data_IF_207136977056
#
_entry.id   IF_207136977056
#
_cell.length_a   1.000
_cell.length_b   1.000
_cell.length_c   1.000
_cell.angle_alpha   90.00
_cell.angle_beta   90.00
_cell.angle_gamma   90.00
#
_symmetry.space_group_name_H-M   'P 1'
#
loop_
_entity.id
_entity.type
_entity.pdbx_description
1 polymer ?
#
# COMPACT_ATOMS: atom_id res chain seq x y z
N UNK A 1 -16.12 -23.62 -3.75
CA UNK A 1 -15.40 -23.04 -3.72
C UNK A 1 -15.44 -22.42 -4.14
N UNK A 2 -14.72 -21.51 -4.14
CA UNK A 2 -14.26 -21.16 -4.02
C UNK A 2 -13.74 -20.65 -4.40
N UNK A 3 -13.12 -20.71 -4.40
CA UNK A 3 -12.35 -20.14 -4.20
C UNK A 3 -11.32 -19.34 -4.40
N UNK A 4 -11.63 -19.27 -4.15
CA UNK A 4 -11.19 -17.75 -5.05
C UNK A 4 -10.41 -16.78 -4.00
N UNK A 5 -9.48 -16.23 -4.20
CA UNK A 5 -9.21 -15.26 -3.42
C UNK A 5 -9.85 -13.90 -3.53
N UNK A 6 -9.99 -13.60 -2.11
CA UNK A 6 -10.23 -12.17 -2.22
C UNK A 6 -10.03 -11.07 -2.36
N UNK A 7 -9.85 -10.22 -2.74
CA UNK A 7 -9.39 -8.77 -3.04
C UNK A 7 -8.55 -8.12 -2.30
N UNK A 8 -8.59 -8.10 -1.04
CA UNK A 8 -8.41 -8.10 0.31
C UNK A 8 -7.05 -9.01 0.48
N UNK A 9 -7.27 -10.15 0.33
CA UNK A 9 -5.63 -11.08 -0.11
C UNK A 9 -4.74 -10.65 -0.48
N UNK A 10 -5.51 -9.75 -1.96
CA UNK A 10 -4.57 -9.88 -3.65
C UNK A 10 -3.91 -8.74 -2.80
N UNK A 11 -4.66 -7.56 -2.38
CA UNK A 11 -3.67 -6.39 -1.67
C UNK A 11 -2.98 -6.44 -0.71
N UNK A 12 -3.08 -7.79 0.09
CA UNK A 12 -2.23 -8.33 1.03
C UNK A 12 -0.96 -9.13 0.69
N UNK A 13 -0.82 -9.49 -0.13
CA UNK A 13 0.30 -10.06 -1.04
C UNK A 13 1.22 -9.42 -1.89
N UNK A 14 0.26 -7.85 -2.66
CA UNK A 14 1.26 -6.63 -3.09
C UNK A 14 1.70 -6.27 -2.48
N UNK A 15 1.50 -5.87 -0.91
CA UNK A 15 1.88 -5.03 0.02
C UNK A 15 3.35 -5.98 0.34
N UNK A 16 2.88 -7.37 0.68
CA UNK A 16 4.38 -8.17 0.89
C UNK A 16 5.07 -8.01 -0.12
N UNK A 17 4.96 -7.70 -1.11
CA UNK A 17 5.82 -8.18 -2.45
C UNK A 17 6.37 -6.45 -2.14
N UNK A 18 6.12 -5.66 -2.10
CA UNK A 18 6.43 -4.39 -1.77
C UNK A 18 7.61 -4.25 -0.81
N UNK A 19 6.90 -4.91 0.35
CA UNK A 19 7.93 -5.06 1.49
C UNK A 19 9.28 -5.54 1.36
N UNK A 20 9.31 -6.42 0.54
CA UNK A 20 10.22 -7.53 0.57
C UNK A 20 11.34 -6.89 -0.62
N UNK A 21 10.61 -5.79 -1.51
CA UNK A 21 11.74 -5.26 -2.68
C UNK A 21 11.77 -3.96 -1.46
N UNK A 22 11.95 -3.83 -0.57
CA UNK A 22 12.35 -2.97 0.14
C UNK A 22 13.64 -3.30 1.07
N UNK A 23 13.39 -4.76 1.74
CA UNK A 23 13.71 -5.17 2.35
C UNK A 23 15.02 -5.44 1.76
N UNK A 24 15.38 -6.24 0.58
CA UNK A 24 16.04 -6.44 -0.12
C UNK A 24 17.04 -5.61 -0.58
N UNK A 25 16.59 -3.73 -0.65
CA UNK A 25 17.14 -2.55 -1.11
C UNK A 25 16.88 -2.03 -2.56
N UNK A 26 15.60 -2.97 -3.58
CA UNK A 26 15.10 -2.73 -4.89
C UNK A 26 14.33 -1.45 -4.52
N UNK A 27 14.76 -0.89 -4.78
CA UNK A 27 13.89 0.35 -4.22
C UNK A 27 12.98 0.64 -5.35
N UNK A 28 13.56 0.99 -7.05
CA UNK A 28 12.93 1.17 -7.80
C UNK A 28 12.23 0.33 -7.86
N UNK A 29 11.98 -1.40 -8.07
CA UNK A 29 11.07 -1.97 -8.06
C UNK A 29 9.70 -1.58 -7.15
N UNK A 30 9.72 -1.52 -5.71
CA UNK A 30 8.99 -0.71 -5.03
C UNK A 30 8.51 0.05 -5.28
N UNK A 31 9.13 1.16 -5.96
CA UNK A 31 8.60 2.53 -6.23
C UNK A 31 7.17 1.91 -7.59
N UNK A 32 7.73 1.02 -8.61
CA UNK A 32 6.82 0.51 -9.74
C UNK A 32 5.40 0.30 -8.83
N UNK A 33 5.71 -0.95 -7.91
CA UNK A 33 4.80 -1.55 -6.99
C UNK A 33 3.47 0.03 -6.29
N UNK A 34 4.24 0.81 -5.93
CA UNK A 34 3.32 1.54 -5.27
C UNK A 34 3.45 2.51 -6.35
N UNK A 35 3.54 2.85 -7.68
CA UNK A 35 2.90 3.20 -8.33
C UNK A 35 1.70 2.66 -9.06
N UNK A 36 1.41 1.43 -9.23
CA UNK A 36 0.93 0.38 -9.79
C UNK A 36 -0.63 0.77 -8.63
N UNK A 37 -0.30 0.65 -7.22
CA UNK A 37 -1.37 0.84 -6.05
C UNK A 37 -1.94 2.11 -6.30
N UNK A 38 -1.30 2.83 -6.66
CA UNK A 38 -1.60 4.30 -6.71
C UNK A 38 -2.62 4.16 -8.16
N UNK A 39 -2.68 4.02 -9.44
CA UNK A 39 -3.49 3.73 -10.01
C UNK A 39 -4.75 3.17 -10.09
N UNK A 40 -4.14 1.98 -9.11
CA UNK A 40 -5.39 0.84 -8.48
C UNK A 40 -6.69 1.87 -7.43
N UNK A 41 -6.41 2.80 -6.85
CA UNK A 41 -6.76 3.61 -5.96
C UNK A 41 -7.03 4.50 -7.23
N UNK A 42 -6.77 5.29 -7.64
CA UNK A 42 -7.54 5.91 -8.68
C UNK A 42 -8.62 5.78 -9.41
N UNK A 43 -8.29 4.40 -10.19
CA UNK A 43 -8.94 3.69 -11.44
C UNK A 43 -9.76 2.36 -10.83
N UNK A 44 -9.77 2.42 -9.99
CA UNK A 44 -10.60 0.91 -9.21
C UNK A 44 -11.91 1.38 -8.89
N UNK A 45 -12.28 -0.09 -8.70
CA UNK A 45 -14.25 0.04 -8.21
C UNK A 45 -13.65 0.28 -6.46
N UNK A 46 -14.84 0.75 -5.99
CA UNK A 46 -15.08 0.63 -4.86
C UNK A 46 -14.52 -0.07 -4.03
N UNK A 47 -14.39 -1.54 -4.05
CA UNK A 47 -13.78 -2.31 -3.50
C UNK A 47 -12.43 -2.60 -3.48
N UNK A 48 -11.89 -2.08 -5.09
CA UNK A 48 -10.28 -2.35 -5.01
C UNK A 48 -9.86 -0.90 -4.49
N UNK A 49 -10.39 0.07 -4.48
CA UNK A 49 -10.06 1.29 -3.52
C UNK A 49 -10.05 1.16 -2.01
N UNK A 50 -11.08 0.34 -1.59
CA UNK A 50 -10.98 -0.25 -0.30
C UNK A 50 -10.12 -0.86 -0.06
N UNK A 51 -10.06 -1.96 -0.75
CA UNK A 51 -8.70 -3.41 -0.61
C UNK A 51 -7.20 -2.33 -0.12
N UNK A 52 -7.11 -1.27 -1.36
CA UNK A 52 -5.85 -0.72 -1.43
C UNK A 52 -5.21 0.68 0.15
N UNK A 53 -6.46 0.73 0.12
CA UNK A 53 -6.98 1.55 1.57
C UNK A 53 -6.76 1.38 2.35
N UNK A 54 -7.18 0.14 2.70
CA UNK A 54 -7.17 -0.41 4.36
C UNK A 54 -6.24 -1.58 4.78
N UNK A 55 -5.86 -2.17 3.31
CA UNK A 55 -4.94 -3.60 3.60
C UNK A 55 -3.41 -2.48 3.17
N UNK A 56 -3.05 -2.26 1.79
CA UNK A 56 -1.79 -2.19 1.01
C UNK A 56 -1.34 -0.84 1.78
N UNK A 57 -2.14 0.07 1.87
CA UNK A 57 -1.31 1.45 2.72
C UNK A 57 -1.01 1.44 3.82
N UNK A 58 -2.34 0.31 4.79
CA UNK A 58 -1.88 0.31 6.17
C UNK A 58 -0.81 -1.00 6.31
N UNK A 59 -0.47 -1.71 5.36
CA UNK A 59 0.21 -2.74 5.97
C UNK A 59 1.65 -2.19 5.41
N UNK A 60 2.02 -1.75 4.53
CA UNK A 60 3.17 -0.60 3.58
C UNK A 60 3.74 0.15 4.53
N UNK A 61 2.91 1.69 5.23
CA UNK A 61 3.10 2.46 5.92
C UNK A 61 3.35 1.70 7.09
N UNK A 62 2.86 0.59 7.83
CA UNK A 62 3.41 0.23 9.13
C UNK A 62 4.78 -0.30 8.79
N UNK A 63 4.85 -0.88 8.33
CA UNK A 63 6.27 -1.29 7.97
C UNK A 63 7.16 -0.53 7.71
N UNK A 64 6.82 0.39 6.84
CA UNK A 64 8.38 1.61 6.37
C UNK A 64 7.97 2.35 7.85
N UNK A 65 7.15 2.65 9.09
CA UNK A 65 7.42 3.18 9.56
C UNK A 65 8.13 2.21 10.66
N UNK A 66 7.80 1.45 11.10
CA UNK A 66 9.11 0.35 11.95
C UNK A 66 10.34 0.17 11.67
N UNK A 67 10.35 0.25 10.28
CA UNK A 67 11.86 0.13 9.40
C UNK A 67 12.57 2.01 9.68
N UNK A 68 11.59 3.08 9.22
CA UNK A 68 11.96 4.05 9.74
C UNK A 68 12.65 4.51 8.57
N UNK A 69 11.86 4.09 7.42
CA UNK A 69 11.88 4.45 6.35
C UNK A 69 11.24 5.90 6.14
N UNK A 70 11.75 6.57 4.94
CA UNK A 70 10.70 8.08 4.74
C UNK A 70 9.73 7.63 3.86
N UNK A 71 8.43 7.55 3.98
CA UNK A 71 7.59 7.45 3.84
C UNK A 71 7.12 8.40 2.88
N UNK A 72 7.35 9.47 3.14
CA UNK A 72 7.01 10.51 1.52
C UNK A 72 8.01 10.62 0.88
N UNK A 73 8.80 10.03 0.79
CA UNK A 73 9.86 9.52 -0.51
C UNK A 73 9.49 8.88 -1.06
N UNK A 74 8.96 7.62 -0.66
CA UNK A 74 8.44 6.42 -1.49
C UNK A 74 7.03 6.92 -2.31
N UNK A 75 5.97 7.02 -1.12
CA UNK A 75 5.04 7.39 -1.85
C UNK A 75 4.40 8.06 -2.54
N UNK A 76 3.68 7.58 -3.49
CA UNK A 76 2.93 8.41 -5.08
C UNK A 76 2.04 9.75 -3.87
N UNK A 77 1.54 10.32 -4.43
CA UNK A 77 1.25 11.89 -3.99
C UNK A 77 -0.39 11.08 -3.54
N UNK A 78 -0.94 10.22 -4.29
CA UNK A 78 -2.52 9.61 -4.10
C UNK A 78 -2.27 8.75 -3.00
N UNK A 79 -1.09 7.64 -2.72
CA UNK A 79 -1.02 6.89 -1.29
C UNK A 79 -0.62 7.93 -0.39
N UNK A 80 0.02 8.71 -0.70
CA UNK A 80 0.75 9.43 0.57
C UNK A 80 -0.52 10.52 1.33
N UNK A 81 -1.33 10.50 0.45
CA UNK A 81 -2.91 11.61 0.99
C UNK A 81 -3.74 10.39 1.31
N UNK A 82 -3.76 9.04 1.59
CA UNK A 82 -4.57 8.16 1.95
C UNK A 82 -3.87 7.87 3.41
N UNK A 83 -2.69 7.36 2.78
CA UNK A 83 -2.11 7.84 4.53
C UNK A 83 -1.95 8.32 5.40
N UNK A 84 -2.31 10.02 4.61
CA UNK A 84 -2.28 10.88 5.73
C UNK A 84 -3.67 11.18 6.53
N UNK A 85 -4.96 10.59 5.80
CA UNK A 85 -5.95 10.47 6.23
C UNK A 85 -6.18 9.58 7.19
N UNK A 86 -5.50 8.65 7.00
CA UNK A 86 -5.39 7.20 8.07
C UNK A 86 -4.75 7.95 9.59
N UNK A 87 -4.08 8.48 9.09
CA UNK A 87 -2.98 8.86 10.64
C UNK A 87 -4.02 9.86 11.55
N UNK A 88 -4.25 10.90 10.87
CA UNK A 88 -5.55 11.72 11.40
C UNK A 88 -6.47 11.30 11.86
N UNK A 89 -7.60 10.07 10.91
CA UNK A 89 -8.12 9.48 11.99
C UNK A 89 -7.96 8.94 13.13
N UNK A 90 -7.16 7.64 13.08
CA UNK A 90 -6.43 7.12 13.96
C UNK A 90 -6.08 7.72 15.16
N UNK A 91 -5.05 9.13 14.82
CA UNK A 91 -4.58 9.27 15.52
C UNK A 91 -4.95 10.18 16.66
N UNK A 92 -6.85 10.32 16.83
CA UNK A 92 -7.69 10.86 17.69
C UNK A 92 -7.59 9.81 18.62
#
# INVERSE_FOLDING_TARGET
MKKQTSIYKQAQRFADVTKQCIVTGNISRAKQCLTVASKLLENGNTEIKNAICNVYVFSVSSFLEIHHCAIRNLFPEKLLTEYHKQVNTSGL
#
